data_IF_390832206909
#
_entry.id   IF_390832206909
#
_cell.length_a   1.000
_cell.length_b   1.000
_cell.length_c   1.000
_cell.angle_alpha   90.00
_cell.angle_beta   90.00
_cell.angle_gamma   90.00
#
_symmetry.space_group_name_H-M   'P 1'
#
loop_
_entity.id
_entity.type
_entity.pdbx_description
1 polymer ?
#
# COMPACT_ATOMS: atom_id res chain seq x y z
N UNK A 1 21.76 16.14 18.85
CA UNK A 1 22.58 14.81 19.48
C UNK A 1 21.61 13.59 19.19
N UNK A 2 21.59 12.45 17.47
CA UNK A 2 20.66 11.71 17.32
C UNK A 2 21.53 10.46 18.47
N UNK A 3 20.37 10.05 19.58
CA UNK A 3 21.23 8.98 19.99
C UNK A 3 20.90 7.64 19.04
N UNK A 4 21.59 7.12 18.86
CA UNK A 4 22.03 5.42 18.19
C UNK A 4 21.50 4.56 18.56
N UNK A 5 20.24 3.79 17.88
CA UNK A 5 19.82 3.26 18.09
C UNK A 5 20.07 1.82 17.99
N UNK A 6 20.40 0.82 19.16
CA UNK A 6 21.21 -0.10 19.11
C UNK A 6 20.38 -1.27 19.90
N UNK A 7 19.07 -1.09 20.64
CA UNK A 7 18.63 -1.97 21.21
C UNK A 7 17.12 -2.06 21.16
N UNK A 8 16.84 -3.17 21.10
CA UNK A 8 15.21 -3.63 20.46
C UNK A 8 14.04 -2.74 21.53
N UNK A 9 15.20 -3.03 23.06
CA UNK A 9 14.71 -1.72 24.13
C UNK A 9 14.32 -0.12 23.72
N UNK A 10 15.11 0.05 22.93
CA UNK A 10 14.90 1.44 22.36
C UNK A 10 14.20 1.76 21.33
N UNK A 11 13.71 0.61 20.67
CA UNK A 11 12.92 0.70 19.55
C UNK A 11 11.63 1.21 20.37
N UNK A 12 11.23 0.04 21.57
CA UNK A 12 10.09 -0.07 22.01
C UNK A 12 9.65 1.35 22.65
N UNK A 13 10.77 1.91 23.49
CA UNK A 13 10.26 3.21 24.28
C UNK A 13 10.43 4.42 22.78
N UNK A 14 10.82 4.61 21.92
CA UNK A 14 10.52 5.25 20.91
C UNK A 14 8.75 4.98 20.39
N UNK A 15 8.81 3.96 19.89
CA UNK A 15 7.46 3.38 19.72
C UNK A 15 5.86 4.07 21.01
N UNK A 16 6.61 3.81 22.18
CA UNK A 16 5.81 4.31 23.11
C UNK A 16 5.26 5.76 23.20
N UNK A 17 6.86 6.31 22.84
CA UNK A 17 6.58 7.54 22.58
C UNK A 17 5.72 8.48 21.37
N UNK A 18 5.96 7.58 20.54
CA UNK A 18 4.97 7.80 19.30
C UNK A 18 3.80 7.72 19.32
N UNK A 19 3.32 6.75 20.71
CA UNK A 19 2.14 6.24 20.33
C UNK A 19 1.30 7.31 21.18
N UNK A 20 1.80 7.70 21.93
CA UNK A 20 1.56 9.14 22.96
C UNK A 20 1.57 10.46 22.30
N UNK A 21 2.19 10.60 21.58
CA UNK A 21 1.89 11.73 20.70
C UNK A 21 1.23 12.14 19.71
N UNK A 22 1.05 10.68 19.08
CA UNK A 22 0.00 10.10 18.25
C UNK A 22 -1.51 10.22 18.97
N UNK A 23 -1.62 9.30 20.14
CA UNK A 23 -2.87 9.51 20.93
C UNK A 23 -2.88 11.70 21.42
N UNK A 24 -2.10 11.74 22.04
CA UNK A 24 -2.69 13.38 22.13
C UNK A 24 -3.15 14.42 20.96
N UNK A 25 -2.57 13.89 19.97
CA UNK A 25 -2.66 14.58 18.59
C UNK A 25 -4.32 14.39 18.64
N UNK A 26 -4.26 13.13 18.76
CA UNK A 26 -5.94 12.53 17.95
C UNK A 26 -7.53 13.42 19.37
N UNK A 27 -6.30 13.21 20.20
CA UNK A 27 -7.42 13.70 21.25
C UNK A 27 -7.43 15.41 21.34
N UNK A 28 -6.07 15.83 21.04
CA UNK A 28 -6.54 17.42 20.36
C UNK A 28 -7.23 17.63 19.40
N UNK A 29 -7.32 17.05 18.30
CA UNK A 29 -8.82 17.02 16.96
C UNK A 29 -9.70 16.83 17.86
N UNK A 30 -9.88 15.41 17.96
CA UNK A 30 -11.36 15.30 18.48
C UNK A 30 -11.80 16.16 19.67
N UNK A 31 -11.22 16.49 20.38
CA UNK A 31 -11.79 18.14 21.38
C UNK A 31 -11.60 19.21 20.61
N UNK A 32 -11.15 20.06 19.41
CA UNK A 32 -11.10 20.77 18.83
C UNK A 32 -12.44 20.36 17.89
N UNK A 33 -12.85 19.06 17.38
CA UNK A 33 -14.23 19.28 16.43
C UNK A 33 -14.98 19.07 17.31
N UNK A 34 -14.77 18.67 18.46
CA UNK A 34 -16.27 18.64 19.72
C UNK A 34 -16.33 19.88 19.87
N UNK A 35 -15.66 21.12 19.83
CA UNK A 35 -15.94 22.75 20.28
C UNK A 35 -16.27 23.42 19.12
N UNK A 36 -16.52 23.19 18.17
CA UNK A 36 -16.88 23.47 16.91
C UNK A 36 -18.56 24.02 16.59
N UNK A 37 -18.93 25.39 16.91
CA UNK A 37 -20.06 26.39 17.20
C UNK A 37 -20.87 25.84 16.08
N UNK A 38 -22.55 25.93 15.83
CA UNK A 38 -23.08 25.70 14.82
C UNK A 38 -23.21 27.27 13.75
N UNK A 39 -21.99 28.29 13.59
CA UNK A 39 -21.74 29.04 13.00
C UNK A 39 -20.42 28.41 12.23
N UNK A 40 -20.83 28.32 11.10
CA UNK A 40 -19.58 27.76 10.09
C UNK A 40 -18.69 28.49 9.97
N UNK A 41 -18.55 29.97 9.76
CA UNK A 41 -17.58 30.84 9.93
C UNK A 41 -16.49 31.40 11.54
N UNK A 42 -17.21 31.07 12.36
CA UNK A 42 -16.25 30.72 13.93
C UNK A 42 -15.63 29.91 13.57
N UNK A 43 -15.71 28.32 13.15
CA UNK A 43 -15.32 27.24 12.84
C UNK A 43 -13.42 26.71 11.83
N UNK A 44 -13.97 28.46 10.71
CA UNK A 44 -12.85 28.39 10.03
C UNK A 44 -11.55 28.88 10.58
N UNK A 45 -11.14 29.78 11.47
CA UNK A 45 -10.02 29.51 11.76
C UNK A 45 -9.21 28.47 12.74
N UNK A 46 -10.36 27.54 13.54
CA UNK A 46 -9.58 26.23 13.96
C UNK A 46 -9.19 25.08 12.86
N UNK A 47 -10.42 25.33 11.93
CA UNK A 47 -9.77 24.35 10.73
C UNK A 47 -8.76 24.70 9.91
N UNK A 48 -7.90 26.50 9.70
CA UNK A 48 -7.55 26.32 9.21
C UNK A 48 -5.76 26.25 9.87
N UNK A 49 -6.19 26.63 10.62
CA UNK A 49 -5.14 25.56 11.93
C UNK A 49 -4.96 24.51 11.94
N UNK A 50 -5.80 24.19 11.81
CA UNK A 50 -5.34 21.97 11.58
C UNK A 50 -5.47 21.59 10.22
N UNK A 51 -5.45 22.18 9.43
CA UNK A 51 -4.97 22.31 8.30
C UNK A 51 -3.65 22.59 7.91
N UNK A 52 -3.36 23.50 8.51
CA UNK A 52 -1.92 24.13 8.33
C UNK A 52 -0.94 23.10 9.27
N UNK A 53 -1.51 23.15 10.92
CA UNK A 53 -0.49 21.65 11.59
C UNK A 53 -0.33 20.69 10.66
N UNK A 54 -1.33 20.21 9.85
CA UNK A 54 -1.34 18.78 8.96
C UNK A 54 -0.56 19.07 8.14
N UNK A 55 -0.30 20.35 7.06
CA UNK A 55 0.33 20.19 6.39
C UNK A 55 1.91 20.46 6.63
N UNK A 56 1.51 20.81 8.29
CA UNK A 56 3.42 21.09 8.35
C UNK A 56 3.98 19.33 9.51
N UNK A 57 3.04 19.44 9.63
CA UNK A 57 3.26 17.34 10.07
C UNK A 57 3.16 16.86 8.42
N UNK A 58 2.68 16.59 7.77
CA UNK A 58 3.33 16.11 6.58
C UNK A 58 4.46 16.78 5.89
N UNK A 59 4.94 18.10 5.85
CA UNK A 59 5.87 18.34 5.31
C UNK A 59 7.55 18.21 6.06
N UNK A 60 7.15 18.21 7.76
CA UNK A 60 8.23 17.64 8.68
C UNK A 60 8.47 15.99 8.23
N UNK A 61 7.42 15.37 8.42
CA UNK A 61 7.26 13.91 7.56
C UNK A 61 7.56 13.23 6.10
N UNK A 62 7.92 14.60 5.60
CA UNK A 62 8.35 14.05 4.30
C UNK A 62 9.70 14.09 4.35
N UNK A 63 9.39 12.45 4.56
CA UNK A 63 10.21 11.31 4.29
C UNK A 63 11.67 12.05 3.29
N UNK A 64 12.96 11.98 4.26
CA UNK A 64 13.89 13.20 3.19
C UNK A 64 14.61 12.06 2.05
N UNK A 65 13.47 11.39 1.35
CA UNK A 65 13.68 11.39 -0.03
C UNK A 65 14.16 12.64 -0.62
N UNK A 66 15.34 13.06 -0.41
CA UNK A 66 15.66 14.13 -1.54
C UNK A 66 15.43 14.21 -2.69
N UNK A 67 14.31 15.16 -2.93
CA UNK A 67 14.99 15.65 -4.21
C UNK A 67 15.70 15.51 -5.21
N UNK A 68 15.83 14.49 -5.38
CA UNK A 68 17.54 14.49 -7.05
C UNK A 68 16.63 15.80 -7.49
N UNK A 69 17.29 16.74 -7.68
CA UNK A 69 17.34 17.79 -8.68
C UNK A 69 17.64 16.79 -9.79
N UNK A 70 16.63 17.00 -11.36
CA UNK A 70 16.80 16.56 -12.62
C UNK A 70 18.29 17.52 -13.11
N UNK A 71 18.83 17.08 -12.44
CA UNK A 71 20.11 18.06 -13.46
C UNK A 71 20.35 17.45 -14.32
N UNK A 72 19.54 18.26 -15.55
CA UNK A 72 19.81 18.09 -17.01
C UNK A 72 21.15 17.85 -17.30
N UNK A 73 21.54 16.61 -17.83
CA UNK A 73 23.05 16.37 -18.47
C UNK A 73 23.22 17.07 -19.54
N UNK A 74 24.22 18.05 -19.47
CA UNK A 74 24.40 18.71 -20.74
C UNK A 74 25.16 17.82 -21.67
N UNK A 75 25.11 17.84 -23.03
CA UNK A 75 25.32 16.83 -23.96
C UNK A 75 26.90 17.14 -24.05
N UNK A 76 27.50 17.40 -23.19
CA UNK A 76 29.04 17.36 -23.28
C UNK A 76 29.89 16.85 -22.36
N UNK A 77 29.28 15.51 -20.97
CA UNK A 77 29.97 15.30 -20.16
C UNK A 77 30.11 13.72 -20.22
N UNK A 78 29.53 13.44 -21.48
CA UNK A 78 29.75 11.97 -22.00
C UNK A 78 31.56 11.72 -22.73
N UNK A 79 31.79 13.22 -23.04
CA UNK A 79 33.31 13.09 -23.52
C UNK A 79 34.44 12.91 -23.07
N UNK A 80 34.36 13.69 -21.02
CA UNK A 80 35.07 13.43 -20.52
C UNK A 80 35.17 11.96 -19.65
N UNK A 81 33.90 11.28 -19.69
CA UNK A 81 33.93 9.79 -19.67
C UNK A 81 34.60 9.39 -20.58
N UNK A 82 35.35 9.59 -21.27
CA UNK A 82 35.98 8.75 -22.68
C UNK A 82 37.53 9.06 -22.39
N UNK A 83 38.13 9.81 -21.18
CA UNK A 83 39.56 9.61 -20.78
C UNK A 83 39.92 8.44 -19.55
N UNK A 84 40.44 7.46 -19.85
CA UNK A 84 40.94 6.20 -19.14
C UNK A 84 41.64 6.65 -17.81
N UNK A 85 40.80 6.60 -17.24
CA UNK A 85 41.43 6.23 -15.90
C UNK A 85 41.53 5.29 -15.06
N UNK A 86 42.78 5.45 -14.54
CA UNK A 86 43.67 4.21 -13.92
C UNK A 86 42.76 3.42 -12.93
N UNK A 87 41.16 3.32 -12.72
CA UNK A 87 40.09 2.30 -11.95
C UNK A 87 39.50 1.95 -12.71
N UNK A 88 39.84 0.87 -13.74
CA UNK A 88 39.00 0.04 -14.88
C UNK A 88 38.12 -0.52 -14.16
N UNK A 89 37.22 -1.00 -14.30
CA UNK A 89 35.89 -1.79 -13.33
C UNK A 89 36.22 -3.15 -13.34
N UNK A 90 36.84 -3.75 -14.76
CA UNK A 90 36.85 -5.02 -15.62
C UNK A 90 37.54 -5.70 -14.28
N UNK A 91 38.45 -5.18 -13.38
CA UNK A 91 39.52 -5.79 -12.24
C UNK A 91 38.18 -6.11 -10.80
N UNK A 92 37.56 -5.51 -10.94
CA UNK A 92 36.32 -5.46 -9.91
C UNK A 92 35.67 -6.68 -10.14
N UNK A 93 35.10 -8.19 -9.61
CA UNK A 93 34.38 -9.39 -9.88
C UNK A 93 33.74 -9.10 -8.64
N UNK A 94 32.70 -8.30 -8.52
CA UNK A 94 31.21 -8.73 -8.24
C UNK A 94 30.41 -8.35 -8.93
N UNK A 95 29.38 -9.43 -9.04
CA UNK A 95 28.23 -9.47 -10.02
C UNK A 95 27.28 -8.15 -9.14
N UNK A 96 26.82 -7.21 -10.49
CA UNK A 96 26.12 -5.91 -9.69
C UNK A 96 24.54 -6.70 -8.78
N UNK A 97 24.53 -5.64 -7.86
CA UNK A 97 23.11 -6.09 -6.66
C UNK A 97 22.17 -6.26 -7.90
N UNK A 98 21.23 -7.28 -7.78
CA UNK A 98 19.64 -7.67 -8.15
C UNK A 98 19.36 -6.24 -7.85
N UNK A 99 18.67 -6.12 -9.19
CA UNK A 99 18.17 -4.98 -9.51
C UNK A 99 16.78 -4.10 -8.32
N UNK A 100 16.03 -5.43 -7.42
CA UNK A 100 15.01 -5.35 -6.63
C UNK A 100 16.09 -4.18 -5.41
N UNK A 101 17.00 -4.30 -5.19
CA UNK A 101 17.78 -3.62 -4.16
C UNK A 101 17.81 -2.36 -4.16
N UNK A 102 18.47 -2.19 -5.55
CA UNK A 102 18.12 -0.50 -6.01
C UNK A 102 16.54 0.49 -5.63
N UNK A 103 15.62 -0.68 -5.58
CA UNK A 103 14.54 -0.12 -5.98
C UNK A 103 13.72 0.15 -4.14
N UNK A 104 14.14 -0.68 -3.45
CA UNK A 104 13.81 -0.58 -2.27
C UNK A 104 14.29 0.57 -1.52
N UNK A 105 15.51 0.40 -1.03
CA UNK A 105 16.46 2.12 -0.48
C UNK A 105 16.24 1.98 0.65
N UNK A 106 16.12 0.96 1.02
CA UNK A 106 15.66 1.32 2.99
C UNK A 106 16.18 -0.61 3.52
N UNK A 107 17.16 -0.51 4.31
CA UNK A 107 17.54 -1.53 4.86
C UNK A 107 16.20 -2.56 5.78
N UNK A 108 15.72 -1.51 6.30
CA UNK A 108 14.46 -1.99 7.53
C UNK A 108 13.85 -2.67 6.65
N UNK A 109 12.85 -2.09 5.55
CA UNK A 109 12.14 -2.87 4.40
C UNK A 109 12.73 -3.63 3.85
N UNK A 110 13.78 -3.87 3.41
CA UNK A 110 14.06 -5.31 2.99
C UNK A 110 14.43 -6.30 3.63
N UNK A 111 14.85 -6.11 5.25
CA UNK A 111 14.66 -6.77 6.39
C UNK A 111 13.12 -7.57 6.47
N UNK A 112 12.13 -6.69 6.59
CA UNK A 112 10.95 -7.20 6.46
C UNK A 112 10.23 -7.72 5.53
N UNK A 113 10.75 -7.33 4.34
CA UNK A 113 10.42 -8.38 3.45
C UNK A 113 10.77 -9.43 3.07
N UNK A 114 12.08 -9.56 3.46
CA UNK A 114 13.02 -11.11 3.23
C UNK A 114 12.44 -11.86 4.11
N UNK A 115 11.88 -11.36 5.63
CA UNK A 115 11.55 -12.33 6.88
C UNK A 115 9.59 -12.20 6.63
N UNK A 116 9.30 -11.39 5.59
CA UNK A 116 7.84 -12.14 5.50
C UNK A 116 7.36 -13.11 3.97
N UNK A 117 8.80 -12.95 3.28
CA UNK A 117 9.29 -13.99 1.63
C UNK A 117 9.39 -15.50 2.27
N UNK A 118 10.45 -15.14 3.18
CA UNK A 118 11.01 -16.50 4.30
C UNK A 118 9.71 -17.20 4.83
N UNK A 119 8.94 -16.24 5.35
CA UNK A 119 7.32 -17.26 6.20
C UNK A 119 6.70 -17.61 4.74
N UNK A 120 6.15 -16.90 4.18
CA UNK A 120 5.33 -17.41 2.71
C UNK A 120 6.23 -18.62 2.19
N UNK A 121 7.06 -18.91 2.01
CA UNK A 121 7.68 -19.86 1.07
C UNK A 121 8.25 -21.09 1.92
N UNK A 122 8.40 -21.02 3.50
CA UNK A 122 8.24 -22.04 3.88
C UNK A 122 7.05 -22.37 4.14
N UNK A 123 6.32 -21.83 4.94
CA UNK A 123 4.41 -22.10 4.98
C UNK A 123 4.03 -22.68 3.91
N UNK A 124 4.02 -22.19 2.77
CA UNK A 124 3.23 -22.42 1.27
C UNK A 124 3.91 -22.84 0.31
N UNK A 125 4.67 -23.21 0.42
CA UNK A 125 5.65 -23.45 -0.75
C UNK A 125 6.40 -24.66 -0.21
N UNK A 126 7.63 -25.20 0.52
CA UNK A 126 7.90 -26.04 1.09
C UNK A 126 7.36 -26.52 2.19
N UNK A 127 7.00 -26.80 3.15
CA UNK A 127 6.36 -27.34 3.97
C UNK A 127 4.90 -28.03 3.82
N UNK A 128 4.33 -27.00 2.78
CA UNK A 128 2.86 -27.34 2.46
C UNK A 128 2.83 -28.57 1.12
N UNK A 129 3.70 -28.39 0.87
CA UNK A 129 3.68 -29.56 -1.03
C UNK A 129 4.89 -29.55 -1.47
N UNK A 130 6.26 -28.93 -1.30
CA UNK A 130 7.67 -29.50 -2.27
C UNK A 130 8.30 -30.20 -1.71
N UNK A 131 8.18 -29.82 -0.18
CA UNK A 131 9.50 -30.97 0.31
C UNK A 131 9.09 -32.33 -0.10
N UNK A 132 7.58 -33.01 -0.02
CA UNK A 132 7.16 -33.73 0.11
C UNK A 132 7.13 -34.37 -1.69
N UNK A 133 7.31 -33.88 -2.14
CA UNK A 133 7.61 -34.06 -3.75
C UNK A 133 9.27 -34.21 -4.25
N UNK A 134 10.15 -33.32 -3.74
CA UNK A 134 11.29 -33.26 -3.81
C UNK A 134 12.30 -32.69 -2.42
N UNK A 135 13.33 -33.21 -2.68
CA UNK A 135 14.30 -33.16 -1.56
C UNK A 135 15.06 -31.83 -1.97
N UNK A 136 14.81 -31.34 -3.58
CA UNK A 136 15.30 -29.99 -4.22
C UNK A 136 14.89 -28.25 -3.21
N UNK A 137 15.79 -27.44 -3.67
CA UNK A 137 15.53 -26.41 -3.30
C UNK A 137 15.27 -24.85 -4.48
N UNK A 138 15.87 -25.43 -5.67
CA UNK A 138 15.94 -24.54 -6.85
C UNK A 138 14.92 -23.68 -7.33
N UNK A 139 13.25 -24.65 -6.98
CA UNK A 139 12.11 -23.61 -7.32
C UNK A 139 11.61 -22.95 -6.15
N UNK A 140 11.66 -23.38 -5.10
CA UNK A 140 11.55 -22.05 -4.05
C UNK A 140 12.79 -21.38 -4.12
N UNK A 141 14.05 -20.96 -4.26
CA UNK A 141 14.49 -20.08 -4.62
C UNK A 141 14.71 -19.53 -5.83
N UNK A 142 13.75 -20.08 -6.87
CA UNK A 142 13.64 -19.28 -8.02
C UNK A 142 12.26 -18.43 -7.67
N UNK A 143 11.52 -19.10 -7.20
CA UNK A 143 10.02 -18.15 -7.05
C UNK A 143 10.63 -16.65 -5.85
N UNK A 144 11.53 -17.33 -4.80
CA UNK A 144 11.91 -16.13 -3.95
C UNK A 144 12.52 -14.91 -4.88
N UNK A 145 13.21 -15.73 -5.92
CA UNK A 145 13.82 -14.13 -6.70
C UNK A 145 12.39 -13.13 -7.72
N UNK A 146 11.93 -14.09 -8.05
CA UNK A 146 10.75 -13.81 -9.18
C UNK A 146 9.79 -12.94 -7.58
N UNK A 147 9.48 -13.14 -7.02
CA UNK A 147 9.05 -12.12 -5.75
C UNK A 147 9.72 -11.25 -5.01
N UNK A 148 10.76 -10.75 -4.84
CA UNK A 148 11.64 -10.09 -4.74
C UNK A 148 11.90 -9.08 -5.93
N UNK A 149 11.76 -9.53 -7.13
CA UNK A 149 11.79 -8.71 -8.35
C UNK A 149 10.81 -8.34 -7.97
N UNK A 150 9.73 -8.70 -8.10
CA UNK A 150 7.94 -8.33 -8.28
C UNK A 150 7.93 -7.10 -6.91
N UNK A 151 8.21 -7.44 -6.02
CA UNK A 151 8.48 -6.23 -4.83
C UNK A 151 9.33 -5.37 -5.02
N UNK A 152 10.55 -5.68 -6.03
CA UNK A 152 11.14 -4.31 -6.08
C UNK A 152 10.37 -3.24 -7.08
N UNK A 153 9.74 -4.35 -8.19
CA UNK A 153 8.87 -3.06 -9.21
C UNK A 153 8.23 -2.44 -8.60
N UNK A 154 7.17 -2.94 -7.61
CA UNK A 154 6.16 -2.50 -6.97
C UNK A 154 6.78 -0.97 -5.92
N UNK A 155 8.03 -1.40 -5.36
CA UNK A 155 8.69 -0.63 -4.46
C UNK A 155 9.01 0.65 -5.24
N UNK A 156 9.53 0.28 -6.34
CA UNK A 156 9.56 1.50 -7.37
C UNK A 156 8.97 2.46 -8.12
N UNK A 157 7.43 2.06 -8.04
CA UNK A 157 6.66 2.57 -8.56
C UNK A 157 5.70 3.46 -7.91
N UNK A 158 6.23 2.68 -6.63
CA UNK A 158 5.19 3.63 -5.04
C UNK A 158 5.81 4.65 -5.20
N UNK A 159 7.23 4.72 -5.19
CA UNK A 159 8.18 5.76 -4.55
C UNK A 159 8.08 6.93 -5.95
N UNK A 160 7.15 6.65 -6.90
CA UNK A 160 6.44 7.99 -7.83
C UNK A 160 5.47 8.14 -7.70
N UNK A 161 4.89 7.64 -7.04
CA UNK A 161 3.13 8.36 -6.48
C UNK A 161 3.66 9.46 -6.29
N UNK A 162 2.59 10.41 -6.21
CA UNK A 162 2.39 11.96 -5.79
C UNK A 162 1.63 11.88 -4.34
N UNK A 163 2.08 11.34 -2.91
CA UNK A 163 1.12 10.61 -1.98
C UNK A 163 0.51 12.21 -1.60
N UNK A 164 0.90 13.29 -1.75
CA UNK A 164 0.04 14.82 -1.66
C UNK A 164 -1.15 14.40 -2.59
N UNK A 165 -1.17 14.04 -3.82
CA UNK A 165 -2.04 14.73 -4.56
C UNK A 165 -3.12 13.46 -4.57
N UNK A 166 -2.50 11.79 -4.04
CA UNK A 166 -3.14 10.44 -3.71
C UNK A 166 -4.27 10.68 -2.42
N UNK A 167 -3.45 11.58 -1.61
CA UNK A 167 -4.55 11.36 -0.23
C UNK A 167 -5.35 12.67 0.00
N UNK A 168 -5.05 13.55 -0.54
CA UNK A 168 -5.98 15.06 -0.61
C UNK A 168 -7.15 15.52 -1.85
N UNK A 169 -6.79 14.80 -2.62
CA UNK A 169 -7.66 14.96 -3.67
C UNK A 169 -8.46 13.21 -4.28
N UNK A 170 -7.35 12.17 -4.36
CA UNK A 170 -7.88 11.00 -5.31
C UNK A 170 -8.71 10.63 -4.24
N UNK A 171 -8.14 10.12 -2.81
CA UNK A 171 -9.04 9.66 -2.16
C UNK A 171 -10.01 10.38 -1.23
N UNK A 172 -9.93 11.80 -1.06
CA UNK A 172 -11.37 12.67 -1.16
C UNK A 172 -12.31 12.14 -2.10
N UNK A 173 -11.86 12.53 -3.22
CA UNK A 173 -12.83 12.23 -4.28
C UNK A 173 -13.59 10.72 -4.40
N UNK A 174 -13.14 10.31 -4.09
CA UNK A 174 -13.27 8.47 -3.70
C UNK A 174 -14.42 8.38 -2.58
N UNK A 175 -14.30 9.12 -1.48
CA UNK A 175 -14.89 9.34 -0.51
C UNK A 175 -16.46 9.93 -0.64
N UNK A 176 -16.22 10.71 -0.72
CA UNK A 176 -17.05 12.27 -2.31
C UNK A 176 -18.07 10.89 -3.23
N UNK A 177 -17.44 10.50 -3.68
CA UNK A 177 -18.13 9.59 -4.37
C UNK A 177 -19.06 8.07 -3.88
N UNK A 178 -18.61 7.38 -2.91
CA UNK A 178 -19.41 6.69 -2.21
C UNK A 178 -20.63 7.66 -1.49
N UNK A 179 -19.74 9.14 -0.87
CA UNK A 179 -21.00 9.31 0.29
C UNK A 179 -22.14 10.36 -0.81
N UNK A 180 -21.92 10.71 -2.06
CA UNK A 180 -23.16 11.26 -2.78
C UNK A 180 -23.88 9.34 -3.67
N UNK A 181 -23.01 8.88 -3.57
CA UNK A 181 -23.56 7.42 -4.30
C UNK A 181 -24.61 6.75 -3.03
N UNK A 182 -24.08 6.91 -1.40
CA UNK A 182 -24.98 7.05 -0.35
C UNK A 182 -26.39 8.03 -0.42
N UNK A 183 -25.95 8.57 -0.34
CA UNK A 183 -27.17 9.97 -0.30
C UNK A 183 -27.96 9.57 -0.77
N UNK A 184 -27.71 9.74 -2.44
CA UNK A 184 -28.35 9.78 -3.73
C UNK A 184 -29.49 8.05 -3.42
N UNK A 185 -29.33 7.56 -3.03
CA UNK A 185 -29.80 6.05 -2.59
C UNK A 185 -30.75 6.02 -1.67
N UNK A 186 -30.29 6.50 0.05
CA UNK A 186 -31.30 7.08 0.84
C UNK A 186 -32.45 7.72 0.56
N UNK A 187 -32.05 8.90 -0.36
CA UNK A 187 -32.92 9.91 -0.82
C UNK A 187 -33.98 8.72 -1.77
N UNK A 188 -33.63 7.76 -2.44
CA UNK A 188 -34.51 7.61 -3.52
C UNK A 188 -35.36 6.14 -2.76
N UNK A 189 -34.80 5.70 -1.31
CA UNK A 189 -35.66 4.85 -0.73
C UNK A 189 -36.34 5.97 0.76
N UNK A 190 -36.15 6.76 0.52
CA UNK A 190 -36.71 7.82 1.92
C UNK A 190 -36.08 8.29 2.94
N UNK A 191 -35.97 9.24 3.61
CA UNK A 191 -35.06 9.83 4.56
C UNK A 191 -35.78 9.47 5.67
N UNK A 192 -37.24 9.50 6.16
CA UNK A 192 -37.86 9.04 7.29
C UNK A 192 -37.96 7.79 7.01
N UNK A 193 -38.23 6.73 6.48
CA UNK A 193 -37.83 5.38 6.24
C UNK A 193 -36.95 4.78 6.89
N UNK A 194 -35.95 5.46 6.21
CA UNK A 194 -34.58 4.92 6.65
C UNK A 194 -34.00 5.34 8.34
N UNK A 195 -35.20 6.64 8.52
CA UNK A 195 -34.63 7.14 10.25
C UNK A 195 -35.69 6.19 11.10
N UNK A 196 -36.36 4.79 10.68
CA UNK A 196 -37.17 4.46 11.68
C UNK A 196 -36.58 3.16 11.84
N UNK A 197 -35.83 2.87 10.75
CA UNK A 197 -35.22 1.39 10.94
C UNK A 197 -34.23 1.10 11.61
N UNK A 198 -33.78 -0.07 12.16
CA UNK A 198 -32.45 -0.44 12.28
C UNK A 198 -31.96 -0.63 11.92
N UNK A 199 -30.11 -0.25 12.27
CA UNK A 199 -28.86 -0.72 11.36
C UNK A 199 -28.82 -1.60 10.21
N UNK A 200 -29.49 -2.78 10.69
CA UNK A 200 -29.49 -4.12 9.66
C UNK A 200 -30.27 -3.82 8.50
N UNK A 201 -31.32 -3.22 9.09
CA UNK A 201 -32.85 -3.08 8.03
C UNK A 201 -32.39 -2.15 7.00
N UNK A 202 -31.81 -0.86 7.37
CA UNK A 202 -30.95 -0.12 7.07
C UNK A 202 -30.30 -0.51 5.84
N UNK A 203 -29.49 -1.63 6.25
CA UNK A 203 -28.29 -1.98 5.38
C UNK A 203 -28.44 -2.90 4.58
N UNK A 204 -29.73 -3.60 4.44
CA UNK A 204 -30.43 -4.67 3.87
C UNK A 204 -31.20 -4.35 2.85
N UNK A 205 -31.84 -2.88 3.20
CA UNK A 205 -32.84 -2.34 2.57
C UNK A 205 -31.90 -1.14 1.60
N UNK A 206 -31.00 -1.00 1.46
CA UNK A 206 -29.73 -0.49 1.09
C UNK A 206 -29.03 -1.09 -0.31
N UNK A 207 -28.59 -2.30 0.46
CA UNK A 207 -28.16 -3.70 -0.35
C UNK A 207 -29.28 -3.38 -1.53
N UNK A 208 -30.29 -4.12 -0.93
CA UNK A 208 -31.47 -4.60 -2.43
C UNK A 208 -31.45 -3.16 -3.11
N UNK A 209 -31.53 -2.21 -2.89
CA UNK A 209 -31.73 -0.90 -4.16
C UNK A 209 -30.52 -0.80 -4.58
N UNK A 210 -29.29 -0.45 -4.01
CA UNK A 210 -28.06 -0.72 -4.94
C UNK A 210 -27.84 -1.89 -6.07
N UNK A 211 -28.64 -3.13 -5.30
CA UNK A 211 -28.35 -4.24 -6.74
C UNK A 211 -29.09 -4.14 -7.45
N UNK A 212 -30.58 -3.55 -7.61
CA UNK A 212 -31.24 -3.20 -8.21
C UNK A 212 -30.96 -2.21 -9.09
N UNK A 213 -30.43 -1.01 -8.88
CA UNK A 213 -29.82 -0.19 -9.03
C UNK A 213 -28.79 -0.33 -10.34
N UNK A 214 -28.31 -1.49 -10.44
CA UNK A 214 -26.64 -1.60 -10.69
C UNK A 214 -25.86 -1.32 -10.59
N UNK A 215 -25.71 -0.27 -9.02
CA UNK A 215 -25.02 0.00 -8.58
C UNK A 215 -24.32 -0.29 -7.54
N UNK A 216 -24.29 -1.41 -6.56
CA UNK A 216 -23.61 -1.87 -6.17
C UNK A 216 -22.26 -2.56 -6.39
N UNK A 217 -21.42 -2.87 -5.60
CA UNK A 217 -20.03 -3.05 -6.29
C UNK A 217 -20.02 -4.29 -6.63
N UNK A 218 -19.24 -5.22 -7.53
CA UNK A 218 -19.47 -6.12 -7.67
C UNK A 218 -18.94 -7.45 -6.53
N UNK A 219 -17.74 -6.93 -6.01
CA UNK A 219 -16.85 -7.66 -4.42
C UNK A 219 -17.92 -7.74 -3.29
N UNK A 220 -19.10 -7.00 -3.70
CA UNK A 220 -20.07 -6.29 -2.30
C UNK A 220 -21.29 -7.53 -2.50
N UNK A 221 -21.34 -8.34 -3.51
CA UNK A 221 -22.52 -9.84 -4.12
C UNK A 221 -22.43 -10.41 -3.38
N UNK A 222 -21.37 -11.19 -3.15
CA UNK A 222 -21.21 -12.62 -2.40
C UNK A 222 -20.13 -12.52 -2.43
N UNK A 223 -19.18 -13.59 -1.46
CA UNK A 223 -18.13 -13.75 -0.74
C UNK A 223 -16.97 -14.47 -2.19
N UNK A 224 -17.77 -15.31 -3.00
CA UNK A 224 -16.98 -15.57 -3.97
C UNK A 224 -16.78 -14.85 -5.08
N UNK A 225 -17.76 -13.55 -5.08
CA UNK A 225 -17.94 -12.54 -6.08
C UNK A 225 -16.64 -11.73 -5.62
N UNK A 226 -16.37 -11.44 -4.45
CA UNK A 226 -15.16 -10.87 -3.77
C UNK A 226 -14.04 -11.42 -4.27
N UNK A 227 -13.52 -13.31 -4.01
CA UNK A 227 -13.00 -13.50 -4.10
C UNK A 227 -11.99 -13.71 -5.29
N UNK A 228 -13.45 -13.51 -6.84
CA UNK A 228 -13.12 -13.67 -8.14
C UNK A 228 -12.77 -11.76 -8.41
N UNK A 229 -13.44 -10.91 -7.51
CA UNK A 229 -13.09 -9.56 -7.67
C UNK A 229 -11.03 -9.47 -7.09
N UNK A 230 -11.23 -10.24 -6.06
CA UNK A 230 -9.21 -9.86 -5.94
C UNK A 230 -8.67 -10.42 -6.86
N UNK A 231 -9.25 -11.87 -7.57
CA UNK A 231 -8.17 -12.40 -8.34
C UNK A 231 -8.46 -11.64 -9.85
N UNK A 232 -9.13 -10.94 -9.96
CA UNK A 232 -9.12 -10.27 -11.29
C UNK A 232 -8.34 -9.05 -10.90
N UNK A 233 -8.40 -8.51 -9.95
CA UNK A 233 -7.36 -7.25 -9.25
C UNK A 233 -5.82 -7.86 -9.40
N UNK A 234 -5.63 -8.47 -8.59
CA UNK A 234 -4.33 -9.37 -8.76
C UNK A 234 -4.09 -10.06 -10.23
N UNK A 235 -4.78 -10.61 -10.81
CA UNK A 235 -4.67 -10.77 -12.31
C UNK A 235 -4.01 -9.74 -12.86
N UNK A 236 -4.61 -8.33 -12.90
CA UNK A 236 -3.94 -6.73 -13.53
C UNK A 236 -2.57 -6.62 -12.58
N UNK A 237 -2.48 -6.41 -11.58
CA UNK A 237 -1.27 -6.52 -10.81
C UNK A 237 -0.14 -6.93 -11.37
N UNK A 238 -0.30 -8.30 -11.29
CA UNK A 238 1.14 -9.12 -12.10
C UNK A 238 1.20 -9.38 -13.26
N UNK A 239 0.51 -8.80 -14.25
CA UNK A 239 0.60 -7.94 -15.62
C UNK A 239 1.92 -7.21 -15.76
N UNK A 240 1.64 -6.23 -14.75
CA UNK A 240 2.64 -4.83 -14.50
C UNK A 240 3.94 -5.14 -14.25
N UNK A 241 3.68 -6.27 -12.88
CA UNK A 241 4.71 -6.25 -12.28
C UNK A 241 5.81 -7.64 -12.61
N UNK A 242 5.37 -9.09 -12.81
CA UNK A 242 5.97 -9.70 -13.63
C UNK A 242 6.99 -9.51 -14.73
N UNK A 243 8.11 -10.19 -14.74
CA UNK A 243 9.08 -9.64 -15.93
C UNK A 243 8.46 -10.75 -17.10
N UNK A 244 8.81 -9.88 -18.71
CA UNK A 244 7.79 -10.86 -19.76
C UNK A 244 7.87 -11.96 -19.59
N UNK A 245 9.49 -12.93 -19.53
CA UNK A 245 9.54 -14.09 -19.22
C UNK A 245 8.27 -15.17 -18.31
N UNK A 246 8.11 -14.38 -17.60
CA UNK A 246 7.02 -14.67 -16.22
C UNK A 246 5.96 -15.19 -16.54
N UNK A 247 5.85 -13.51 -17.03
CA UNK A 247 4.16 -13.12 -17.40
C UNK A 247 3.75 -14.23 -18.73
N UNK A 248 5.19 -14.68 -19.70
CA UNK A 248 3.94 -15.52 -20.77
C UNK A 248 4.05 -16.95 -20.46
N UNK A 249 4.34 -17.58 -19.10
CA UNK A 249 4.14 -18.43 -18.33
C UNK A 249 2.75 -18.83 -18.15
N UNK A 250 1.84 -19.04 -18.19
CA UNK A 250 0.20 -19.34 -17.61
C UNK A 250 0.41 -20.42 -16.93
N UNK A 251 1.36 -20.97 -15.58
CA UNK A 251 1.21 -21.90 -14.89
C UNK A 251 1.72 -20.67 -13.50
N UNK A 252 2.87 -20.18 -14.40
CA UNK A 252 3.40 -18.74 -12.97
C UNK A 252 2.10 -17.84 -12.79
N UNK A 253 1.27 -17.34 -13.62
CA UNK A 253 0.97 -16.58 -13.46
C UNK A 253 -0.54 -16.76 -12.68
N UNK A 254 -1.12 -18.33 -13.43
CA UNK A 254 -2.30 -18.97 -12.41
C UNK A 254 -1.83 -18.95 -10.68
N UNK A 255 -0.36 -19.92 -10.63
CA UNK A 255 0.18 -20.11 -9.30
C UNK A 255 -0.03 -18.22 -8.45
N UNK A 256 0.97 -17.44 -9.08
CA UNK A 256 1.04 -15.89 -8.73
C UNK A 256 0.12 -15.83 -7.92
N UNK A 257 -0.90 -15.47 -8.58
CA UNK A 257 -2.40 -15.23 -8.64
C UNK A 257 -3.33 -15.77 -8.14
N UNK A 258 -3.32 -16.73 -8.10
CA UNK A 258 -3.83 -17.94 -6.44
C UNK A 258 -3.56 -16.96 -5.45
N UNK A 259 -1.71 -17.76 -4.85
CA UNK A 259 -1.33 -17.46 -3.82
C UNK A 259 -1.23 -16.21 -3.30
N UNK A 260 -1.16 -15.01 -4.29
CA UNK A 260 -1.22 -13.48 -3.50
C UNK A 260 -2.60 -13.08 -3.23
N UNK A 261 -3.85 -13.95 -3.74
CA UNK A 261 -4.95 -13.83 -4.05
C UNK A 261 -5.32 -14.15 -2.81
N UNK A 262 -5.01 -15.62 -2.42
CA UNK A 262 -5.73 -16.20 -1.19
C UNK A 262 -5.08 -16.08 0.32
N UNK A 263 -3.75 -15.75 0.37
CA UNK A 263 -2.64 -15.74 1.42
C UNK A 263 -2.33 -14.63 1.54
N UNK A 264 -2.65 -13.53 0.45
CA UNK A 264 -2.15 -12.20 1.27
C UNK A 264 -3.43 -11.18 0.61
N UNK A 265 -4.05 -11.31 -0.04
CA UNK A 265 -5.31 -9.97 -0.27
C UNK A 265 -6.50 -10.59 0.59
N UNK A 266 -6.98 -11.37 0.35
CA UNK A 266 -7.76 -12.09 1.07
C UNK A 266 -7.76 -11.93 2.62
N UNK A 267 -6.55 -12.09 3.66
CA UNK A 267 -6.67 -12.60 4.89
C UNK A 267 -6.27 -10.89 5.25
N UNK A 268 -6.01 -9.98 4.12
CA UNK A 268 -6.18 -8.42 5.08
C UNK A 268 -7.09 -7.73 4.52
N UNK A 269 -8.26 -8.15 3.48
CA UNK A 269 -9.75 -7.42 3.66
C UNK A 269 -10.59 -8.17 4.39
N UNK A 270 -10.48 -9.46 5.10
CA UNK A 270 -11.05 -9.80 6.00
C UNK A 270 -10.55 -9.13 7.32
N UNK A 271 -9.02 -8.87 7.53
CA UNK A 271 -8.60 -8.11 8.42
C UNK A 271 -9.54 -6.51 8.71
N UNK A 272 -9.46 -5.82 7.94
CA UNK A 272 -9.74 -4.19 7.44
C UNK A 272 -11.23 -4.24 7.65
N UNK A 273 -12.15 -5.07 7.04
CA UNK A 273 -13.50 -5.24 6.76
C UNK A 273 -13.69 -6.60 7.72
N UNK A 274 -14.14 -6.66 8.82
CA UNK A 274 -14.49 -7.47 9.58
C UNK A 274 -15.69 -7.63 9.71
N UNK A 275 -16.68 -9.13 8.76
CA UNK A 275 -17.77 -9.23 9.11
C UNK A 275 -18.89 -9.19 9.97
#
# INVERSE_FOLDING_TARGET
MKKTMESVQDLIEEAKLRTVWWALCIFAVSYLLTHTSKSMLMNAPIAILLVSGLRMLFNEVEFRWKVHDVRLQSYLSHLEKKQLSANDSRLATMPPPPKWKRDIDSPVVEAAMQDFIDKLLRDFVSDLWYSDITPDKEAPELIRAVIMDALGEVSGRVKEVNLVDLLTRDVVDLIGDHLDLFRKNQTSIGVDVMGILSSEERDERLKHHLLASKQLHPALISPESEYKFLQQLMGGLLTIVLRPREAQCPLVRCIARELVTCLVLQPLMNLVSPG
#
